data_IF_906524767040
#
_entry.id   IF_906524767040
#
_cell.length_a   1.000
_cell.length_b   1.000
_cell.length_c   1.000
_cell.angle_alpha   90.00
_cell.angle_beta   90.00
_cell.angle_gamma   90.00
#
_symmetry.space_group_name_H-M   'P 1'
#
loop_
_entity.id
_entity.type
_entity.pdbx_description
1 polymer ?
#
# COMPACT_ATOMS: atom_id res chain seq x y z
N UNK A 1 6.03 51.47 22.85
CA UNK A 1 5.75 50.98 21.87
C UNK A 1 5.46 52.04 20.87
N UNK A 2 6.38 51.86 19.81
CA UNK A 2 6.13 53.06 18.46
C UNK A 2 4.90 52.70 17.89
N UNK A 3 4.31 53.38 17.69
CA UNK A 3 2.48 53.40 17.10
C UNK A 3 2.97 53.36 15.55
N UNK A 4 2.81 52.53 14.89
CA UNK A 4 3.17 52.02 13.47
C UNK A 4 2.01 53.01 12.51
N UNK A 5 2.83 53.91 11.61
CA UNK A 5 2.50 54.68 11.15
C UNK A 5 1.10 53.71 10.47
N UNK A 6 -0.31 54.40 9.68
CA UNK A 6 -0.99 53.75 8.34
C UNK A 6 -0.97 53.35 7.61
N UNK A 7 0.76 54.27 7.02
CA UNK A 7 0.92 54.13 6.00
C UNK A 7 2.36 52.89 5.46
N UNK A 8 2.77 52.67 6.78
CA UNK A 8 3.59 51.47 7.37
C UNK A 8 2.36 50.23 7.33
N UNK A 9 1.50 50.55 7.78
CA UNK A 9 0.60 49.49 8.43
C UNK A 9 0.00 49.03 6.69
N UNK A 10 -0.34 49.80 6.36
CA UNK A 10 -0.47 49.19 4.14
C UNK A 10 0.60 48.28 3.83
N UNK A 11 1.48 49.07 4.02
CA UNK A 11 2.84 48.43 3.17
C UNK A 11 3.19 46.82 3.32
N UNK A 12 2.93 46.92 4.79
CA UNK A 12 3.06 45.32 5.65
C UNK A 12 1.77 44.36 5.44
N UNK A 13 0.91 45.00 5.43
CA UNK A 13 -0.38 44.26 4.59
C UNK A 13 -0.04 43.67 3.35
N UNK A 14 0.33 45.00 2.41
CA UNK A 14 0.69 44.18 1.06
C UNK A 14 1.50 42.94 0.87
N UNK A 15 2.23 43.40 1.97
CA UNK A 15 3.34 42.30 1.65
C UNK A 15 3.14 41.10 2.51
N UNK A 16 2.27 40.82 3.31
CA UNK A 16 1.86 39.64 4.06
C UNK A 16 0.91 39.06 2.98
N UNK A 17 0.01 39.73 2.39
CA UNK A 17 -0.89 38.89 1.54
C UNK A 17 0.32 38.82 -0.10
N UNK A 18 1.59 38.94 -0.05
CA UNK A 18 2.52 38.94 -1.96
C UNK A 18 3.14 37.56 -1.64
N UNK A 19 2.92 37.44 0.31
CA UNK A 19 3.80 36.26 1.09
C UNK A 19 3.01 35.25 0.73
N UNK A 20 1.71 35.66 1.41
CA UNK A 20 0.56 34.66 1.33
C UNK A 20 0.41 34.20 -0.19
N UNK A 21 -0.04 34.33 -1.17
CA UNK A 21 -0.19 34.55 -2.78
C UNK A 21 0.92 33.38 -3.14
N UNK A 22 2.33 33.87 -2.56
CA UNK A 22 3.16 33.12 -2.98
C UNK A 22 3.16 31.26 -2.48
N UNK A 23 2.95 31.35 -0.75
CA UNK A 23 2.60 30.10 -0.68
C UNK A 23 1.93 29.20 -1.02
N UNK A 24 0.68 29.97 -1.46
CA UNK A 24 -0.26 29.30 -2.29
C UNK A 24 0.17 28.77 -3.50
N UNK A 25 1.01 29.60 -4.49
CA UNK A 25 1.89 28.74 -5.53
C UNK A 25 2.37 27.53 -5.31
N UNK A 26 3.61 28.11 -4.05
CA UNK A 26 4.58 26.60 -3.78
C UNK A 26 3.16 25.60 -2.96
N UNK A 27 2.51 25.63 -2.48
CA UNK A 27 1.10 24.51 -2.10
C UNK A 27 1.13 23.84 -3.59
N UNK A 28 0.83 24.10 -4.40
CA UNK A 28 0.07 23.95 -5.79
C UNK A 28 1.10 23.23 -6.46
N UNK A 29 2.12 23.34 -6.72
CA UNK A 29 3.65 22.77 -7.34
C UNK A 29 3.94 21.49 -6.25
N UNK A 30 4.51 21.84 -5.17
CA UNK A 30 4.20 20.42 -3.92
C UNK A 30 3.29 19.34 -4.26
N UNK A 31 1.91 19.80 -4.90
CA UNK A 31 1.18 19.13 -4.47
C UNK A 31 1.05 18.50 -6.04
N UNK A 32 1.06 18.94 -6.97
CA UNK A 32 1.55 18.84 -8.67
C UNK A 32 2.45 17.43 -8.90
N UNK A 33 3.39 17.76 -8.03
CA UNK A 33 4.88 17.03 -7.98
C UNK A 33 4.35 15.95 -7.03
N UNK A 34 3.94 15.90 -6.23
CA UNK A 34 3.67 14.82 -5.19
C UNK A 34 2.24 13.80 -6.34
N UNK A 35 1.18 14.19 -6.62
CA UNK A 35 0.23 13.64 -7.46
C UNK A 35 1.43 12.63 -8.56
N UNK A 36 2.11 13.19 -9.43
CA UNK A 36 3.13 13.09 -10.41
C UNK A 36 3.85 11.70 -9.53
N UNK A 37 4.92 11.78 -8.44
CA UNK A 37 5.10 10.92 -8.03
C UNK A 37 4.43 9.47 -7.11
N UNK A 38 3.01 9.73 -6.76
CA UNK A 38 2.00 8.69 -6.33
C UNK A 38 1.54 8.11 -7.69
N UNK A 39 1.70 8.38 -8.36
CA UNK A 39 1.24 7.66 -10.31
C UNK A 39 1.98 6.81 -10.73
N UNK A 40 3.29 7.35 -10.61
CA UNK A 40 4.52 6.39 -10.96
C UNK A 40 4.82 5.39 -9.77
N UNK A 41 4.16 5.78 -8.55
CA UNK A 41 4.67 4.71 -7.39
C UNK A 41 3.35 3.64 -7.61
N UNK A 42 1.80 3.87 -7.88
CA UNK A 42 0.72 3.10 -8.34
C UNK A 42 1.53 1.78 -9.35
N UNK A 43 1.76 2.74 -10.35
CA UNK A 43 2.17 1.46 -11.45
C UNK A 43 3.18 1.37 -11.04
N UNK A 44 4.25 1.34 -10.42
CA UNK A 44 5.58 0.72 -10.17
C UNK A 44 5.04 -1.18 -8.74
N UNK A 45 4.01 -0.44 -8.63
CA UNK A 45 3.53 -1.51 -7.21
C UNK A 45 2.50 -2.36 -8.01
N UNK A 46 1.65 -2.06 -9.26
CA UNK A 46 0.91 -2.85 -10.35
C UNK A 46 2.35 -3.52 -10.94
N UNK A 47 3.06 -3.60 -11.55
CA UNK A 47 4.24 -4.25 -11.61
C UNK A 47 4.68 -5.31 -11.03
N UNK A 48 4.70 -4.84 -9.73
CA UNK A 48 5.85 -5.79 -8.48
C UNK A 48 4.62 -6.41 -8.19
N UNK A 49 2.93 -6.12 -8.43
CA UNK A 49 2.14 -6.92 -8.01
C UNK A 49 2.05 -8.35 -8.78
N UNK A 50 2.16 -8.13 -9.85
CA UNK A 50 2.13 -9.07 -11.36
C UNK A 50 3.58 -10.05 -11.20
N UNK A 51 4.67 -9.14 -10.95
CA UNK A 51 5.83 -10.47 -10.72
C UNK A 51 6.07 -11.15 -9.34
N UNK A 52 4.94 -10.52 -8.53
CA UNK A 52 4.89 -11.58 -7.07
C UNK A 52 3.25 -13.05 -7.60
N UNK A 53 2.19 -12.54 -8.36
CA UNK A 53 1.60 -13.10 -9.11
C UNK A 53 2.27 -14.55 -9.60
N UNK A 54 3.26 -13.90 -10.64
CA UNK A 54 4.17 -14.99 -11.32
C UNK A 54 4.90 -15.72 -10.66
N UNK A 55 5.78 -15.33 -9.96
CA UNK A 55 6.14 -16.02 -8.20
C UNK A 55 5.39 -17.19 -7.64
N UNK A 56 4.16 -16.59 -7.26
CA UNK A 56 2.95 -17.59 -7.03
C UNK A 56 3.11 -18.67 -7.62
N UNK A 57 2.97 -18.36 -9.14
CA UNK A 57 2.12 -19.90 -9.80
C UNK A 57 3.91 -20.43 -10.38
N UNK A 58 4.63 -19.88 -9.90
CA UNK A 58 5.95 -20.81 -10.15
C UNK A 58 6.01 -21.57 -8.90
N UNK A 59 5.74 -21.04 -8.12
CA UNK A 59 6.36 -22.07 -6.47
C UNK A 59 4.84 -22.77 -6.69
N UNK A 60 3.30 -22.72 -6.98
CA UNK A 60 2.62 -23.70 -7.02
C UNK A 60 2.91 -24.79 -8.56
N UNK A 61 3.83 -24.59 -9.21
CA UNK A 61 4.28 -25.63 -10.30
C UNK A 61 5.60 -26.10 -9.80
N UNK A 62 6.17 -25.67 -9.16
CA UNK A 62 7.62 -26.54 -8.27
C UNK A 62 6.82 -27.68 -6.88
N UNK A 63 5.68 -26.92 -6.54
CA UNK A 63 5.20 -27.59 -5.67
C UNK A 63 4.47 -29.11 -5.83
N UNK A 64 3.73 -29.21 -7.15
CA UNK A 64 3.28 -29.98 -8.10
C UNK A 64 4.59 -31.01 -8.73
N UNK A 65 5.64 -30.37 -9.26
CA UNK A 65 6.95 -31.24 -9.60
C UNK A 65 7.45 -31.98 -8.59
N UNK A 66 7.70 -31.25 -7.51
CA UNK A 66 8.12 -31.74 -6.18
C UNK A 66 7.12 -33.13 -5.16
N UNK A 67 5.90 -32.93 -5.70
CA UNK A 67 5.06 -34.25 -5.09
C UNK A 67 5.06 -35.31 -6.48
N UNK A 68 5.53 -34.58 -8.11
CA UNK A 68 5.82 -35.94 -8.71
C UNK A 68 6.74 -36.88 -8.84
N UNK A 69 8.03 -35.81 -8.50
CA UNK A 69 9.19 -36.39 -8.36
C UNK A 69 9.41 -37.24 -6.93
N UNK A 70 8.60 -37.02 -5.79
CA UNK A 70 8.31 -37.57 -4.47
C UNK A 70 7.70 -39.08 -4.95
N UNK A 71 6.75 -39.26 -5.71
CA UNK A 71 5.89 -40.64 -6.05
C UNK A 71 7.14 -41.44 -7.24
N UNK A 72 7.59 -40.74 -7.87
CA UNK A 72 8.69 -41.60 -8.70
C UNK A 72 9.66 -41.65 -7.33
N UNK A 73 10.24 -41.19 -6.33
CA UNK A 73 10.99 -41.97 -5.59
C UNK A 73 10.83 -42.90 -5.13
N UNK A 74 9.08 -43.11 -5.01
CA UNK A 74 8.40 -44.34 -4.02
C UNK A 74 8.13 -45.45 -4.93
N UNK A 75 8.09 -45.12 -6.38
CA UNK A 75 8.10 -46.12 -6.87
C UNK A 75 9.50 -46.86 -7.53
N UNK A 76 10.34 -46.24 -7.77
CA UNK A 76 11.45 -46.69 -7.06
C UNK A 76 11.82 -47.73 -6.44
N UNK A 77 11.65 -47.33 -4.95
CA UNK A 77 11.95 -47.77 -3.63
C UNK A 77 11.21 -49.07 -3.85
N UNK A 78 9.88 -49.05 -4.53
CA UNK A 78 9.25 -50.72 -4.82
C UNK A 78 9.56 -51.57 -5.93
N UNK A 79 10.57 -51.24 -7.06
CA UNK A 79 11.55 -51.80 -7.35
C UNK A 79 12.24 -52.73 -7.22
N UNK A 80 12.92 -52.51 -6.27
CA UNK A 80 13.47 -53.52 -4.89
C UNK A 80 12.92 -55.31 -5.10
N UNK A 81 12.42 -55.97 -6.49
CA UNK A 81 11.66 -56.66 -6.11
C UNK A 81 12.28 -58.53 -5.72
N UNK A 82 13.26 -57.62 -4.39
CA UNK A 82 13.60 -59.47 -3.59
C UNK A 82 13.83 -58.70 -2.32
N UNK A 83 13.69 -58.14 -1.71
CA UNK A 83 13.91 -57.20 -0.69
C UNK A 83 12.76 -57.11 0.83
N UNK A 84 12.94 -57.70 1.34
CA UNK A 84 11.99 -57.81 2.59
C UNK A 84 12.46 -56.42 3.68
N UNK A 85 12.36 -55.16 2.79
CA UNK A 85 12.58 -53.76 3.21
C UNK A 85 11.31 -53.45 3.96
N UNK A 86 11.46 -53.11 5.37
CA UNK A 86 10.36 -52.35 6.38
C UNK A 86 10.62 -50.95 5.59
N UNK A 87 9.87 -50.46 4.21
CA UNK A 87 10.68 -48.83 4.10
C UNK A 87 9.08 -48.21 4.77
N UNK A 88 9.19 -47.47 5.86
CA UNK A 88 8.11 -46.20 6.46
C UNK A 88 7.76 -44.96 5.31
N UNK A 89 6.58 -45.71 4.63
CA UNK A 89 6.18 -44.55 3.44
C UNK A 89 5.70 -43.31 4.13
N UNK A 90 6.35 -42.00 4.06
CA UNK A 90 6.14 -40.98 4.34
C UNK A 90 4.76 -40.62 4.30
N UNK A 91 3.96 -40.26 4.85
CA UNK A 91 2.82 -39.60 4.67
C UNK A 91 3.06 -38.00 3.96
N UNK A 92 2.03 -37.83 3.45
CA UNK A 92 2.12 -36.02 2.60
C UNK A 92 1.82 -35.15 3.48
N UNK A 93 3.16 -34.20 4.18
CA UNK A 93 1.85 -33.14 4.81
C UNK A 93 0.64 -32.63 4.05
N UNK A 94 -0.04 -32.85 4.42
CA UNK A 94 -1.58 -32.18 4.06
C UNK A 94 -1.41 -30.35 4.18
N UNK A 95 -1.09 -29.39 3.25
CA UNK A 95 -1.04 -28.42 3.43
C UNK A 95 -2.42 -27.50 3.80
N UNK A 96 -2.86 -27.19 4.72
CA UNK A 96 -3.81 -26.89 5.61
C UNK A 96 -4.74 -25.70 5.15
N UNK A 97 -4.15 -24.66 3.99
CA UNK A 97 -4.16 -23.51 3.82
C UNK A 97 -5.26 -23.19 3.47
N UNK A 98 -6.00 -24.16 2.45
CA UNK A 98 -7.37 -24.35 2.33
C UNK A 98 -8.17 -24.28 2.95
N UNK A 99 -8.39 -24.45 4.36
CA UNK A 99 -9.06 -24.63 5.34
C UNK A 99 -9.28 -23.02 6.30
N UNK A 100 -7.86 -22.36 5.80
CA UNK A 100 -8.19 -21.06 6.63
C UNK A 100 -8.51 -20.25 5.81
N UNK A 101 -8.62 -20.21 4.56
CA UNK A 101 -9.58 -19.49 3.67
C UNK A 101 -10.81 -19.35 4.42
N UNK A 102 -11.25 -20.51 4.15
CA UNK A 102 -12.72 -20.21 4.49
C UNK A 102 -13.36 -19.87 6.03
N UNK A 103 -12.18 -19.32 7.11
CA UNK A 103 -12.41 -18.86 8.65
C UNK A 103 -12.34 -17.11 9.08
N UNK A 104 -11.58 -17.14 7.79
CA UNK A 104 -11.27 -15.44 7.72
C UNK A 104 -12.45 -14.64 6.92
N UNK A 105 -13.42 -14.45 7.13
CA UNK A 105 -14.45 -13.22 6.51
C UNK A 105 -14.85 -12.75 8.10
N UNK A 106 -13.90 -11.96 8.45
CA UNK A 106 -14.11 -10.97 9.27
C UNK A 106 -13.78 -9.21 9.17
N UNK A 107 -14.55 -8.67 8.63
CA UNK A 107 -14.18 -7.00 8.50
C UNK A 107 -13.17 -6.84 9.27
N UNK A 108 -11.76 -7.08 8.90
CA UNK A 108 -11.00 -6.06 9.58
C UNK A 108 -11.27 -4.66 9.37
N UNK A 109 -11.84 -3.73 10.35
CA UNK A 109 -12.89 -2.41 9.79
C UNK A 109 -11.53 -2.22 10.03
N UNK A 110 -10.20 -1.63 8.56
CA UNK A 110 -8.85 -0.81 8.66
C UNK A 110 -8.71 0.76 9.51
N UNK A 111 -8.41 0.59 11.01
CA UNK A 111 -8.86 1.69 12.21
C UNK A 111 -7.58 2.57 10.71
N UNK A 112 -7.86 3.27 10.67
CA UNK A 112 -6.70 4.26 9.39
C UNK A 112 -7.30 5.01 11.16
N UNK A 113 -6.22 5.66 11.53
CA UNK A 113 -5.90 6.88 12.32
C UNK A 113 -6.41 8.19 11.62
N UNK A 114 -7.86 7.83 11.41
CA UNK A 114 -8.53 9.61 11.38
C UNK A 114 -7.94 10.71 12.34
N UNK A 115 -6.87 11.11 12.74
CA UNK A 115 -6.50 12.24 13.17
C UNK A 115 -6.22 13.52 12.02
N UNK A 116 -7.39 13.49 11.20
CA UNK A 116 -7.48 15.28 10.58
C UNK A 116 -7.20 15.81 11.15
N UNK A 117 -6.32 16.92 11.13
CA UNK A 117 -6.11 18.21 11.77
C UNK A 117 -7.74 18.94 11.56
N UNK A 118 -7.94 19.51 13.01
CA UNK A 118 -9.28 20.54 12.83
C UNK A 118 -9.24 21.40 11.34
N UNK A 119 -10.33 20.88 10.40
CA UNK A 119 -9.67 21.88 9.31
C UNK A 119 -10.43 23.53 9.73
N UNK A 120 -9.60 24.34 9.36
CA UNK A 120 -9.69 25.80 9.56
C UNK A 120 -9.97 25.89 8.26
N UNK A 121 -11.00 26.82 7.74
CA UNK A 121 -11.49 27.93 7.26
C UNK A 121 -11.85 28.93 7.14
N UNK A 122 -11.45 29.84 6.64
CA UNK A 122 -11.73 31.55 6.82
C UNK A 122 -11.44 31.74 8.59
N UNK A 123 -10.21 30.85 9.18
CA UNK A 123 -9.67 31.53 10.00
C UNK A 123 -10.22 30.60 11.26
N UNK A 124 -11.69 30.20 11.37
CA UNK A 124 -12.40 29.55 11.69
C UNK A 124 -12.25 28.08 12.35
N UNK A 125 -12.20 27.23 13.07
CA UNK A 125 -11.90 26.13 13.36
C UNK A 125 -13.40 25.40 12.97
N UNK A 126 -13.48 24.43 12.10
CA UNK A 126 -14.89 23.86 11.35
C UNK A 126 -14.88 22.72 12.12
N UNK A 127 -16.37 22.81 13.37
CA UNK A 127 -16.30 21.51 13.83
C UNK A 127 -16.33 19.95 13.32
N UNK A 128 -15.85 19.14 13.91
CA UNK A 128 -15.72 18.05 13.00
C UNK A 128 -17.12 17.28 12.91
N UNK A 129 -17.91 17.16 12.40
CA UNK A 129 -19.84 16.83 12.49
C UNK A 129 -20.55 17.89 11.66
N UNK A 130 -20.58 19.12 11.50
CA UNK A 130 -21.00 20.10 10.68
C UNK A 130 -21.01 19.85 9.37
N UNK A 131 -22.08 20.30 8.09
CA UNK A 131 -22.06 19.59 6.83
C UNK A 131 -20.67 20.53 6.49
N UNK A 132 -20.31 20.06 5.13
CA UNK A 132 -19.47 20.12 4.41
C UNK A 132 -18.69 21.54 4.66
N UNK A 133 -17.66 22.33 4.47
CA UNK A 133 -17.71 23.55 5.45
C UNK A 133 -18.00 24.35 3.31
N UNK A 134 -18.99 24.92 3.40
CA UNK A 134 -19.02 25.87 2.28
C UNK A 134 -18.97 27.56 2.38
N UNK A 135 -17.93 27.70 1.83
CA UNK A 135 -17.46 28.98 1.82
C UNK A 135 -16.62 29.33 1.38
N UNK A 136 -15.61 30.61 1.20
CA UNK A 136 -14.20 30.84 1.09
C UNK A 136 -13.08 30.40 1.80
N UNK A 137 -12.12 30.22 1.47
CA UNK A 137 -11.25 29.52 1.98
C UNK A 137 -10.44 30.42 3.04
N UNK A 138 -10.50 31.60 2.58
CA UNK A 138 -9.59 32.77 3.34
C UNK A 138 -10.59 34.07 3.01
N UNK A 139 -9.93 34.73 3.86
CA UNK A 139 -10.82 36.17 4.88
C UNK A 139 -10.19 36.66 3.78
N UNK A 140 -11.31 37.22 2.82
CA UNK A 140 -11.53 38.83 2.03
C UNK A 140 -11.24 39.96 2.62
N UNK A 141 -9.83 40.70 2.13
CA UNK A 141 -9.88 41.77 3.50
C UNK A 141 -9.78 42.60 2.28
N UNK A 142 -9.30 42.96 1.01
CA UNK A 142 -8.85 43.92 0.08
C UNK A 142 -9.49 43.31 -0.84
N UNK A 143 -10.14 42.41 -0.95
CA UNK A 143 -11.02 42.50 -1.98
C UNK A 143 -10.41 42.32 -3.70
N UNK A 144 -9.10 42.28 -3.60
CA UNK A 144 -8.48 42.14 -4.79
C UNK A 144 -8.17 41.08 -5.79
N UNK A 145 -7.57 41.19 -6.93
CA UNK A 145 -7.20 40.18 -7.78
C UNK A 145 -6.61 38.91 -6.92
N UNK A 146 -5.44 39.60 -6.20
CA UNK A 146 -4.67 38.27 -5.78
C UNK A 146 -5.08 37.28 -4.96
N UNK A 147 -5.90 38.02 -3.70
CA UNK A 147 -7.01 37.07 -2.89
C UNK A 147 -8.04 36.24 -3.92
N UNK A 148 -8.44 36.59 -4.73
CA UNK A 148 -8.86 35.95 -6.21
C UNK A 148 -7.89 34.55 -6.15
N UNK A 149 -6.91 35.03 -6.73
CA UNK A 149 -5.76 33.96 -7.19
C UNK A 149 -5.68 32.90 -5.98
N UNK A 150 -5.86 33.49 -4.49
CA UNK A 150 -5.13 32.63 -3.64
C UNK A 150 -6.38 31.49 -3.34
N UNK A 151 -7.33 32.41 -3.34
CA UNK A 151 -8.96 31.31 -3.16
C UNK A 151 -8.44 30.20 -4.37
N UNK A 152 -8.60 30.86 -5.85
CA UNK A 152 -8.43 29.53 -6.75
C UNK A 152 -7.63 28.27 -6.73
N UNK A 153 -6.34 28.69 -6.01
CA UNK A 153 -4.82 28.03 -5.62
C UNK A 153 -5.26 27.12 -4.77
N UNK A 154 -5.78 27.57 -3.82
CA UNK A 154 -6.51 26.58 -2.54
C UNK A 154 -7.24 25.42 -3.00
N UNK A 155 -8.49 26.01 -3.76
CA UNK A 155 -9.51 25.12 -4.35
C UNK A 155 -8.47 23.95 -5.14
N UNK A 156 -8.15 24.23 -5.62
CA UNK A 156 -6.80 23.33 -6.73
C UNK A 156 -6.26 22.50 -5.32
N UNK A 157 -5.52 22.97 -4.83
CA UNK A 157 -4.66 22.20 -3.48
C UNK A 157 -5.45 21.45 -3.02
N UNK A 158 -7.44 21.73 -2.78
CA UNK A 158 -7.84 20.69 -1.89
C UNK A 158 -8.20 19.66 -2.61
N UNK A 159 -8.37 19.98 -4.23
CA UNK A 159 -8.85 18.83 -4.96
C UNK A 159 -7.55 17.97 -5.21
N UNK A 160 -6.32 18.82 -5.04
CA UNK A 160 -5.23 17.66 -5.31
C UNK A 160 -4.80 16.53 -3.80
N UNK A 161 -5.31 17.07 -2.98
CA UNK A 161 -5.25 16.56 -1.68
C UNK A 161 -6.11 15.67 -1.40
N UNK A 162 -7.45 15.26 -1.84
CA UNK A 162 -8.51 14.55 -2.19
C UNK A 162 -7.97 13.25 -3.07
N UNK A 163 -7.42 13.61 -3.83
CA UNK A 163 -6.86 12.92 -5.33
C UNK A 163 -5.74 11.83 -4.38
N UNK A 164 -4.65 12.42 -3.81
CA UNK A 164 -3.46 11.98 -2.98
C UNK A 164 -4.27 11.57 -1.93
N UNK A 165 -4.98 11.52 -0.92
CA UNK A 165 -5.44 10.67 -0.29
C UNK A 165 -6.28 9.41 -0.87
N UNK A 166 -6.77 9.30 -2.16
CA UNK A 166 -7.36 8.49 -2.26
C UNK A 166 -6.44 7.57 -3.21
N UNK A 167 -5.12 8.04 -3.67
CA UNK A 167 -3.93 7.13 -4.25
C UNK A 167 -3.30 6.57 -2.66
N UNK A 168 -3.37 7.22 -1.61
CA UNK A 168 -2.79 6.84 -0.42
C UNK A 168 -3.62 5.75 -0.12
N UNK A 169 -4.78 5.79 -0.23
CA UNK A 169 -6.00 4.16 0.34
C UNK A 169 -5.55 2.66 -0.63
N UNK A 170 -5.28 3.78 -2.02
CA UNK A 170 -5.18 2.51 -3.30
C UNK A 170 -3.65 1.56 -2.73
N UNK A 171 -2.60 2.54 -2.66
CA UNK A 171 -1.52 2.47 -2.20
C UNK A 171 -1.46 1.06 -1.20
N UNK A 172 -1.88 1.42 0.30
CA UNK A 172 -2.25 0.74 1.11
C UNK A 172 -2.85 -0.58 0.91
N UNK A 173 -3.91 -0.68 0.12
CA UNK A 173 -4.75 -1.93 -0.46
C UNK A 173 -3.54 -3.13 -0.81
N UNK A 174 -3.22 -2.16 -2.10
CA UNK A 174 -2.48 -3.13 -3.17
C UNK A 174 -0.80 -3.43 -2.14
N UNK A 175 -0.69 -2.71 -1.25
CA UNK A 175 0.67 -3.22 -0.48
C UNK A 175 0.00 -4.62 0.33
N UNK A 176 -0.99 -4.57 1.08
CA UNK A 176 -1.54 -5.34 1.90
C UNK A 176 -2.10 -6.71 1.24
N UNK A 177 -2.42 -6.52 0.23
CA UNK A 177 -2.35 -7.73 -1.19
C UNK A 177 -0.99 -8.57 -0.89
N UNK A 178 -0.34 -7.86 -2.21
CA UNK A 178 1.11 -7.88 -1.99
C UNK A 178 1.71 -8.76 -1.23
N UNK A 179 1.61 -8.09 0.56
CA UNK A 179 1.80 -8.84 1.53
C UNK A 179 1.41 -10.16 1.88
N UNK A 180 0.05 -10.29 1.43
CA UNK A 180 -0.51 -11.60 1.68
C UNK A 180 0.04 -12.73 0.49
N UNK A 181 0.73 -12.71 -0.62
CA UNK A 181 1.07 -13.13 -1.80
C UNK A 181 2.87 -13.52 -1.20
N UNK A 182 3.58 -12.74 -0.50
CA UNK A 182 4.73 -12.78 0.12
C UNK A 182 4.52 -14.22 1.14
N UNK A 183 3.59 -13.73 1.99
CA UNK A 183 3.53 -14.58 3.04
C UNK A 183 3.14 -16.28 2.64
N UNK A 184 2.15 -16.64 1.57
CA UNK A 184 1.83 -17.37 0.63
C UNK A 184 3.09 -18.43 0.07
N UNK A 185 3.73 -17.62 -0.63
CA UNK A 185 5.24 -18.08 -1.40
C UNK A 185 6.12 -18.51 -0.42
N UNK A 186 6.33 -17.24 0.37
CA UNK A 186 7.45 -18.08 1.97
C UNK A 186 6.70 -18.90 2.43
N UNK A 187 5.60 -19.83 2.56
CA UNK A 187 5.12 -20.62 3.43
C UNK A 187 5.05 -21.99 2.09
N UNK A 188 5.17 -22.03 1.31
CA UNK A 188 5.56 -22.54 0.07
C UNK A 188 6.93 -22.76 -0.14
N UNK A 189 7.73 -22.27 -0.37
CA UNK A 189 9.14 -21.92 0.01
C UNK A 189 9.53 -23.14 0.33
N UNK A 190 9.22 -22.67 2.48
CA UNK A 190 9.27 -23.50 3.02
C UNK A 190 9.04 -24.92 3.49
N UNK A 191 7.94 -25.33 2.75
CA UNK A 191 7.73 -26.85 2.57
C UNK A 191 8.00 -27.23 1.79
N UNK A 192 8.50 -26.91 0.51
CA UNK A 192 9.09 -27.25 -1.25
C UNK A 192 10.61 -27.63 -0.61
N UNK A 193 10.79 -26.64 0.29
CA UNK A 193 12.36 -26.81 0.77
C UNK A 193 12.68 -28.09 2.01
N UNK A 194 11.70 -28.37 2.67
CA UNK A 194 11.49 -29.55 3.36
C UNK A 194 10.82 -30.79 2.58
N UNK A 195 10.61 -30.82 1.19
CA UNK A 195 10.07 -31.84 0.61
C UNK A 195 11.39 -32.08 -0.34
N UNK A 196 12.38 -31.13 -0.81
CA UNK A 196 13.69 -31.77 -1.01
C UNK A 196 14.59 -32.16 -0.34
N UNK A 197 14.81 -31.83 0.67
CA UNK A 197 15.57 -32.38 1.56
C UNK A 197 15.41 -33.59 1.95
N UNK A 198 14.27 -33.87 2.14
CA UNK A 198 13.48 -35.54 1.91
C UNK A 198 13.45 -36.04 1.47
N UNK A 199 13.44 -35.68 0.07
CA UNK A 199 13.54 -35.96 -1.70
C UNK A 199 15.38 -36.82 -1.69
N UNK A 200 16.19 -35.67 -1.52
CA UNK A 200 17.24 -36.03 -1.51
C UNK A 200 17.96 -37.21 -0.53
N UNK A 201 17.20 -36.98 0.66
CA UNK A 201 17.91 -37.91 1.81
C UNK A 201 17.23 -39.13 1.27
N UNK A 202 16.31 -39.50 0.44
CA UNK A 202 15.79 -40.79 0.09
C UNK A 202 16.67 -40.98 -1.29
N UNK A 203 17.29 -40.48 -1.98
CA UNK A 203 17.61 -40.79 -3.46
C UNK A 203 18.68 -41.18 -2.66
N UNK A 204 19.56 -40.45 -2.17
CA UNK A 204 21.03 -40.99 -1.58
C UNK A 204 21.01 -42.63 -1.06
N UNK A 205 19.76 -43.42 -0.58
CA UNK A 205 19.68 -44.21 -0.07
C UNK A 205 19.33 -45.26 -1.21
N UNK A 206 19.11 -45.01 -2.41
CA UNK A 206 19.06 -45.68 -3.23
C UNK A 206 19.89 -45.69 -4.73
N UNK A 207 21.27 -44.88 -3.88
CA UNK A 207 22.39 -45.16 -4.67
C UNK A 207 23.35 -46.04 -4.38
#
# INVERSE_FOLDING_TARGET
MADLSVEEMKIKANDVTNESLESTRRMLQMTEESLNVGVKTITMLEEQGEQLKNVDREMDQISQDMKQARKNLNELSKCCGLCLCPCNRLKSPKSDWRKKQRKKAKESKQKVVSIQPTAVRNGQAVSAGSAAPTGPYIKRITNDDREDKMEENLSHVVNHVEILKNMALELSNKIEDQIQIIDHVNNEITTITSDVAAAEKQARKHR
#
